data_IF_602551020322
#
_entry.id   IF_602551020322
#
_cell.length_a   1.000
_cell.length_b   1.000
_cell.length_c   1.000
_cell.angle_alpha   90.00
_cell.angle_beta   90.00
_cell.angle_gamma   90.00
#
_symmetry.space_group_name_H-M   'P 1'
#
loop_
_entity.id
_entity.type
_entity.pdbx_description
1 polymer ?
#
# COMPACT_ATOMS: atom_id res chain seq x y z
N UNK A 1 -0.63 18.66 15.75
CA UNK A 1 -0.73 18.84 13.88
C UNK A 1 0.75 19.32 13.37
N UNK A 2 0.78 19.79 13.90
CA UNK A 2 2.43 20.37 13.24
C UNK A 2 3.29 19.24 13.27
N UNK A 3 3.90 18.90 14.19
CA UNK A 3 4.41 17.45 14.39
C UNK A 3 4.56 16.42 13.12
N UNK A 4 2.83 15.83 12.80
CA UNK A 4 2.01 14.88 12.38
C UNK A 4 2.92 15.54 10.74
N UNK A 5 2.65 17.04 10.47
CA UNK A 5 2.81 17.27 9.00
C UNK A 5 4.36 17.14 8.82
N UNK A 6 5.18 17.74 9.65
CA UNK A 6 6.28 17.27 9.78
C UNK A 6 7.11 15.93 9.36
N UNK A 7 7.00 15.25 10.19
CA UNK A 7 7.15 13.47 9.94
C UNK A 7 6.71 12.85 8.49
N UNK A 8 5.39 13.56 8.33
CA UNK A 8 4.77 13.54 6.70
C UNK A 8 5.65 13.79 5.79
N UNK A 9 6.26 15.03 5.92
CA UNK A 9 7.29 15.63 4.99
C UNK A 9 8.45 15.41 5.13
N UNK A 10 9.24 14.60 6.21
CA UNK A 10 10.31 14.07 6.41
C UNK A 10 10.10 12.87 5.18
N UNK A 11 9.32 11.46 5.62
CA UNK A 11 9.36 10.52 4.83
C UNK A 11 8.91 10.34 3.63
N UNK A 12 8.01 11.61 3.01
CA UNK A 12 7.89 12.14 1.43
C UNK A 12 9.14 12.52 1.17
N UNK A 13 10.25 13.32 1.87
CA UNK A 13 11.38 14.17 1.37
C UNK A 13 12.21 12.67 1.04
N UNK A 14 12.62 12.16 2.40
CA UNK A 14 12.92 10.56 2.06
C UNK A 14 12.62 9.56 0.59
N UNK A 15 11.30 9.56 0.62
CA UNK A 15 11.36 8.93 -0.54
C UNK A 15 11.93 9.25 -1.97
N UNK A 16 11.37 10.79 -2.52
CA UNK A 16 12.14 11.58 -2.70
C UNK A 16 13.45 11.76 -3.56
N UNK A 17 14.16 11.84 -2.07
CA UNK A 17 15.77 12.25 -2.49
C UNK A 17 16.43 10.31 -2.75
N UNK A 18 15.54 9.24 -2.49
CA UNK A 18 15.74 7.89 -2.75
C UNK A 18 14.54 7.82 -3.75
N UNK A 19 15.41 7.90 -5.39
CA UNK A 19 14.11 7.42 -6.72
C UNK A 19 14.16 5.90 -6.35
N UNK A 20 15.31 5.17 -5.86
CA UNK A 20 15.55 3.70 -5.60
C UNK A 20 14.01 2.99 -5.03
N UNK A 21 14.03 3.64 -4.26
CA UNK A 21 12.71 3.46 -2.75
C UNK A 21 11.58 3.32 -3.31
N UNK A 22 11.13 4.92 -4.29
CA UNK A 22 9.87 4.81 -4.98
C UNK A 22 9.80 3.67 -6.30
N UNK A 23 11.01 3.82 -7.01
CA UNK A 23 10.79 2.72 -8.19
C UNK A 23 10.73 0.98 -7.49
N UNK A 24 11.30 0.61 -6.10
CA UNK A 24 11.29 -0.53 -5.80
C UNK A 24 9.46 -1.04 -5.24
N UNK A 25 8.74 0.53 -5.07
CA UNK A 25 7.47 0.16 -4.28
C UNK A 25 6.45 0.69 -5.72
N UNK A 26 6.87 0.93 -6.93
CA UNK A 26 6.28 1.01 -7.87
C UNK A 26 6.22 -0.60 -9.06
N UNK A 27 7.47 -0.84 -8.87
CA UNK A 27 7.97 -2.05 -9.60
C UNK A 27 6.59 -3.38 -8.95
N UNK A 28 6.56 -3.62 -8.42
CA UNK A 28 5.88 -5.04 -7.64
C UNK A 28 4.39 -4.60 -8.00
N UNK A 29 3.40 -3.42 -7.72
CA UNK A 29 2.09 -3.65 -8.54
C UNK A 29 1.76 -3.50 -9.97
N UNK A 30 2.86 -2.98 -10.49
CA UNK A 30 2.97 -2.68 -11.95
C UNK A 30 3.11 -3.93 -12.53
N UNK A 31 4.13 -4.76 -12.01
CA UNK A 31 3.95 -6.57 -12.75
C UNK A 31 2.96 -6.95 -12.34
N UNK A 32 2.20 -7.05 -11.48
CA UNK A 32 1.10 -7.91 -11.26
C UNK A 32 -0.32 -7.08 -12.09
N UNK A 33 -0.03 -6.11 -12.78
CA UNK A 33 -1.20 -5.70 -13.63
C UNK A 33 -1.01 -6.21 -14.88
N UNK A 34 0.31 -5.76 -14.86
CA UNK A 34 0.94 -6.37 -16.30
C UNK A 34 1.01 -7.91 -16.64
N UNK A 35 1.34 -8.63 -15.90
CA UNK A 35 0.96 -10.24 -15.53
C UNK A 35 -0.05 -10.51 -15.90
N UNK A 36 -1.15 -10.33 -14.46
CA UNK A 36 -2.97 -10.43 -14.94
C UNK A 36 -3.09 -10.10 -16.33
N UNK A 37 -2.60 -9.30 -16.77
CA UNK A 37 -3.29 -8.69 -17.93
C UNK A 37 -3.01 -8.96 -19.14
N UNK A 38 -1.65 -9.73 -19.21
CA UNK A 38 -0.83 -10.25 -20.78
C UNK A 38 -1.59 -11.90 -19.88
N UNK A 39 -1.14 -11.99 -18.91
CA UNK A 39 -1.44 -14.18 -18.87
C UNK A 39 -2.48 -14.17 -18.88
N UNK A 40 -3.70 -13.87 -18.48
CA UNK A 40 -5.33 -13.64 -18.58
C UNK A 40 -5.91 -14.04 -20.17
N UNK A 41 -4.94 -12.63 -20.73
CA UNK A 41 -5.23 -12.14 -22.26
C UNK A 41 -5.50 -13.84 -22.90
N UNK A 42 -3.88 -14.22 -22.97
CA UNK A 42 -4.07 -16.20 -23.67
C UNK A 42 -5.12 -16.79 -23.22
N UNK A 43 -5.45 -16.74 -22.20
CA UNK A 43 -6.42 -17.49 -21.68
C UNK A 43 -7.69 -17.13 -21.98
N UNK A 44 -8.54 -16.23 -21.93
CA UNK A 44 -9.78 -15.88 -22.32
C UNK A 44 -9.55 -15.53 -24.12
N UNK A 45 -9.08 -15.88 -24.69
CA UNK A 45 -8.91 -15.38 -26.21
C UNK A 45 -9.66 -16.81 -26.82
N UNK A 46 -9.78 -17.97 -25.78
CA UNK A 46 -10.72 -19.22 -26.14
C UNK A 46 -11.93 -19.57 -25.98
N UNK A 47 -12.37 -18.30 -25.00
CA UNK A 47 -13.91 -18.09 -24.92
C UNK A 47 -14.85 -17.02 -25.11
N UNK A 48 -15.72 -17.26 -26.46
CA UNK A 48 -16.38 -16.76 -27.10
C UNK A 48 -17.09 -15.71 -25.99
N UNK A 49 -17.29 -14.40 -25.94
CA UNK A 49 -18.32 -13.59 -25.05
C UNK A 49 -17.46 -12.49 -23.74
N UNK A 50 -16.22 -13.11 -23.26
CA UNK A 50 -15.61 -11.88 -22.48
C UNK A 50 -14.57 -10.66 -23.03
N UNK A 51 -15.03 -10.24 -23.35
CA UNK A 51 -13.62 -9.21 -23.85
C UNK A 51 -12.81 -8.65 -22.89
N UNK A 52 -11.63 -8.33 -23.25
CA UNK A 52 -10.63 -8.47 -21.53
C UNK A 52 -10.19 -7.22 -21.16
N UNK A 53 -11.50 -5.98 -21.51
CA UNK A 53 -11.74 -4.93 -20.96
C UNK A 53 -12.19 -4.75 -19.44
N UNK A 54 -13.30 -6.09 -19.35
CA UNK A 54 -14.50 -6.41 -18.26
C UNK A 54 -13.38 -7.38 -17.32
N UNK A 55 -12.40 -8.02 -17.58
CA UNK A 55 -11.27 -8.79 -16.86
C UNK A 55 -10.69 -8.03 -15.99
N UNK A 56 -9.74 -7.03 -17.06
CA UNK A 56 -9.10 -5.70 -16.16
C UNK A 56 -9.84 -4.79 -15.54
N UNK A 57 -11.48 -4.12 -15.19
CA UNK A 57 -11.77 -3.26 -14.80
C UNK A 57 -11.94 -4.96 -13.53
N UNK A 58 -12.30 -5.61 -13.35
CA UNK A 58 -12.29 -6.78 -11.95
C UNK A 58 -11.37 -6.37 -11.57
N UNK A 59 -9.99 -6.74 -12.00
CA UNK A 59 -9.13 -7.29 -11.50
C UNK A 59 -8.02 -5.67 -11.13
N UNK A 60 -8.52 -5.04 -11.20
CA UNK A 60 -7.50 -3.31 -10.51
C UNK A 60 -8.42 -3.44 -9.25
N UNK A 61 -9.39 -3.52 -8.77
CA UNK A 61 -9.37 -2.99 -7.88
C UNK A 61 -8.84 -3.67 -6.93
N UNK A 62 -8.65 -5.82 -7.02
CA UNK A 62 -8.18 -6.43 -6.18
C UNK A 62 -6.17 -6.11 -5.78
N UNK A 63 -5.95 -5.29 -7.16
CA UNK A 63 -4.66 -5.06 -6.84
C UNK A 63 -4.14 -3.91 -6.19
N UNK A 64 -5.13 -3.32 -6.57
CA UNK A 64 -4.96 -2.03 -5.24
C UNK A 64 -5.17 -2.27 -3.95
N UNK A 65 -5.81 -2.68 -3.32
CA UNK A 65 -6.43 -3.85 -2.46
C UNK A 65 -5.07 -4.36 -2.00
N UNK A 66 -4.21 -5.39 -2.72
CA UNK A 66 -3.28 -6.18 -2.36
C UNK A 66 -1.66 -4.54 -2.04
N UNK A 67 -1.91 -3.94 -2.97
CA UNK A 67 -1.38 -2.51 -2.84
C UNK A 67 -0.91 -1.94 -1.62
N UNK A 68 -2.26 -1.56 -0.87
CA UNK A 68 -2.42 -1.04 0.02
C UNK A 68 -2.18 -1.88 1.49
N UNK A 69 -2.49 -3.15 1.66
CA UNK A 69 -1.57 -3.50 2.29
C UNK A 69 0.20 -3.74 2.13
N UNK A 70 0.39 -3.93 1.00
CA UNK A 70 2.53 -4.00 1.06
C UNK A 70 2.65 -2.54 1.58
N UNK A 71 2.25 -1.61 0.92
CA UNK A 71 2.77 -0.42 1.41
C UNK A 71 2.24 -0.48 3.30
N UNK A 72 1.47 -0.52 3.44
CA UNK A 72 1.13 -0.22 5.19
C UNK A 72 2.21 -1.73 5.99
N UNK A 73 2.51 -2.86 5.29
CA UNK A 73 3.55 -3.71 5.53
C UNK A 73 4.56 -3.20 5.55
N UNK A 74 5.43 -2.57 4.76
CA UNK A 74 6.47 -1.66 4.19
C UNK A 74 6.52 -0.87 5.23
N UNK A 75 5.17 0.60 5.68
CA UNK A 75 5.62 1.01 6.65
C UNK A 75 5.35 0.93 7.95
N UNK A 76 5.39 0.06 8.35
CA UNK A 76 5.45 -0.65 9.45
C UNK A 76 7.18 -1.56 9.74
N UNK A 77 7.84 -1.98 8.97
CA UNK A 77 9.42 -2.26 8.80
C UNK A 77 9.88 -1.25 8.62
N UNK A 78 9.69 0.09 8.30
CA UNK A 78 10.53 1.39 8.46
C UNK A 78 10.18 1.70 9.46
N UNK A 79 9.00 1.82 10.51
CA UNK A 79 8.83 2.17 11.67
C UNK A 79 9.89 1.21 12.57
N UNK A 80 9.65 -0.27 12.38
CA UNK A 80 10.69 -1.19 13.11
C UNK A 80 12.02 -0.73 13.32
N UNK A 81 12.27 -0.12 11.80
CA UNK A 81 14.25 -0.19 11.46
C UNK A 81 14.63 1.17 12.05
N UNK A 82 13.44 2.40 12.26
CA UNK A 82 13.70 3.59 12.81
C UNK A 82 13.71 2.97 14.57
N UNK A 83 13.07 2.34 15.03
CA UNK A 83 13.42 2.13 16.23
C UNK A 83 14.25 1.25 16.93
N UNK A 84 15.01 0.28 15.73
CA UNK A 84 15.92 -0.63 16.20
C UNK A 84 17.40 0.32 15.87
N UNK A 85 17.08 1.34 14.84
CA UNK A 85 18.31 2.22 15.01
C UNK A 85 18.38 3.88 15.60
N UNK A 86 17.35 3.44 17.09
CA UNK A 86 17.26 4.41 17.89
C UNK A 86 16.83 5.80 17.61
N UNK A 87 16.01 5.74 16.23
CA UNK A 87 15.98 7.29 15.34
C UNK A 87 14.18 7.56 16.89
N UNK A 88 13.75 6.79 16.80
CA UNK A 88 12.46 6.12 18.17
C UNK A 88 12.71 7.03 19.15
N UNK A 89 13.64 7.01 20.00
CA UNK A 89 14.24 7.35 20.54
C UNK A 89 14.28 8.87 21.02
N UNK A 90 14.61 9.85 19.83
CA UNK A 90 15.01 10.68 19.62
C UNK A 90 13.28 11.86 19.29
N UNK A 91 12.84 10.79 19.09
CA UNK A 91 11.21 11.49 18.52
C UNK A 91 10.36 11.26 20.29
N UNK A 92 11.00 10.11 21.16
CA UNK A 92 10.63 10.28 22.32
C UNK A 92 10.99 11.38 23.01
N UNK A 93 11.93 11.44 23.21
CA UNK A 93 12.78 12.72 23.70
C UNK A 93 12.14 14.60 23.45
N UNK A 94 11.82 14.46 22.52
CA UNK A 94 11.20 15.83 22.17
C UNK A 94 9.43 15.78 22.64
N UNK A 95 9.46 17.27 23.17
CA UNK A 95 7.89 17.34 23.47
C UNK A 95 6.83 16.74 22.26
N UNK A 96 7.00 15.55 22.01
CA UNK A 96 5.57 15.68 20.68
C UNK A 96 4.87 14.09 20.98
N UNK A 97 3.98 14.67 21.19
CA UNK A 97 2.56 13.94 20.86
C UNK A 97 2.60 13.09 20.21
N UNK A 98 2.72 11.22 21.55
CA UNK A 98 2.51 9.86 20.76
C UNK A 98 2.06 9.57 19.28
N UNK A 99 0.76 10.15 19.74
CA UNK A 99 -0.22 9.83 18.71
C UNK A 99 0.32 10.45 17.01
N UNK A 100 1.00 11.89 17.45
CA UNK A 100 1.22 12.78 16.34
C UNK A 100 2.52 11.94 15.27
N UNK A 101 3.19 10.53 15.98
CA UNK A 101 3.85 9.79 15.30
C UNK A 101 3.64 8.75 14.57
N UNK A 102 2.29 8.05 15.41
CA UNK A 102 1.92 7.27 14.89
C UNK A 102 0.76 7.46 13.47
N UNK A 103 0.06 8.73 13.70
CA UNK A 103 -0.58 9.50 12.64
C UNK A 103 0.27 10.13 11.14
N UNK A 104 1.66 10.76 11.68
CA UNK A 104 2.45 11.09 10.91
C UNK A 104 2.70 10.01 10.18
N UNK A 105 3.10 8.43 10.51
CA UNK A 105 3.54 7.44 9.90
C UNK A 105 2.57 6.55 8.81
N UNK A 106 1.39 6.68 9.50
CA UNK A 106 0.19 6.47 8.88
C UNK A 106 -0.59 6.99 7.41
N UNK A 107 -0.19 8.41 7.65
CA UNK A 107 -0.69 9.68 6.90
C UNK A 107 0.68 9.34 5.53
N UNK A 108 1.94 8.89 6.03
CA UNK A 108 2.77 8.78 4.81
C UNK A 108 2.51 7.30 4.09
N UNK A 109 2.37 6.67 4.95
CA UNK A 109 1.95 4.61 4.17
C UNK A 109 0.78 5.01 2.81
N UNK A 110 -0.49 5.51 3.59
CA UNK A 110 -1.47 6.29 2.60
C UNK A 110 -1.31 7.12 1.61
N UNK A 111 -0.61 7.93 1.20
CA UNK A 111 0.13 9.07 0.64
C UNK A 111 0.64 8.00 -0.70
N UNK A 112 1.84 7.25 0.15
CA UNK A 112 2.48 6.49 -0.85
C UNK A 112 1.62 5.43 -1.79
N UNK A 113 0.64 4.95 -1.00
CA UNK A 113 -0.16 4.21 -1.59
C UNK A 113 -1.41 4.96 -2.35
N UNK A 114 -1.81 6.11 -2.33
CA UNK A 114 -2.50 6.76 -3.15
C UNK A 114 -1.45 6.88 -4.78
N UNK A 115 -0.29 7.42 -4.37
CA UNK A 115 0.46 7.43 -5.77
C UNK A 115 0.79 6.20 -6.27
N UNK A 116 0.72 5.25 -5.58
CA UNK A 116 1.14 3.57 -6.43
C UNK A 116 -0.51 3.10 -6.82
N UNK A 117 -1.74 3.63 -6.77
CA UNK A 117 -2.86 3.72 -7.34
C UNK A 117 -3.27 4.13 -8.45
N UNK A 118 -2.51 5.79 -8.29
CA UNK A 118 -2.40 6.63 -9.63
C UNK A 118 -1.80 5.71 -10.99
N UNK A 119 -0.58 5.33 -10.16
CA UNK A 119 0.49 4.62 -11.26
C UNK A 119 -0.40 3.31 -11.97
N UNK A 120 -0.97 2.20 -11.22
CA UNK A 120 -1.96 1.58 -11.52
C UNK A 120 -2.95 1.45 -12.16
N UNK A 121 -3.72 2.38 -11.87
CA UNK A 121 -4.99 3.43 -12.54
C UNK A 121 -4.16 3.94 -14.08
N UNK A 122 -3.39 4.30 -14.52
CA UNK A 122 -2.73 5.12 -15.43
C UNK A 122 -2.23 3.44 -16.46
N UNK A 123 -1.49 2.69 -15.79
CA UNK A 123 -1.47 1.16 -16.50
C UNK A 123 -2.57 0.81 -16.76
N UNK A 124 -3.19 0.19 -15.96
CA UNK A 124 -4.78 -0.39 -16.17
C UNK A 124 -5.44 0.42 -17.42
N UNK A 125 -5.76 1.48 -17.39
CA UNK A 125 -6.28 2.41 -18.83
C UNK A 125 -5.28 2.06 -19.91
N UNK A 126 -4.15 1.85 -19.76
CA UNK A 126 -3.52 1.88 -21.29
C UNK A 126 -3.37 0.02 -21.85
N UNK A 127 -3.42 -0.81 -20.59
CA UNK A 127 -4.25 -2.08 -20.95
C UNK A 127 -5.78 -2.10 -21.11
N UNK A 128 -6.33 -0.75 -21.61
CA UNK A 128 -7.85 -1.18 -21.60
C UNK A 128 -8.98 -1.85 -20.68
N UNK A 129 -8.49 -1.15 -19.09
CA UNK A 129 -9.58 -1.16 -18.13
C UNK A 129 -10.57 0.33 -18.33
N UNK A 130 -11.69 -0.16 -18.43
CA UNK A 130 -12.92 1.06 -18.08
C UNK A 130 -13.12 1.52 -17.12
N UNK A 131 -13.09 2.59 -16.87
CA UNK A 131 -13.19 3.40 -15.24
C UNK A 131 -14.28 3.97 -15.81
N UNK A 132 -15.34 4.02 -14.44
CA UNK A 132 -16.35 4.49 -14.33
C UNK A 132 -16.33 5.91 -14.39
N UNK A 133 -17.56 6.53 -15.05
CA UNK A 133 -17.58 8.03 -15.50
C UNK A 133 -18.40 8.61 -14.22
N UNK A 134 -18.50 7.86 -12.92
CA UNK A 134 -19.60 8.51 -11.53
C UNK A 134 -18.45 8.69 -10.83
N UNK A 135 -18.30 10.21 -10.59
CA UNK A 135 -17.08 11.33 -9.93
C UNK A 135 -17.56 10.70 -8.22
N UNK A 136 -18.73 9.98 -7.71
CA UNK A 136 -19.12 9.78 -6.43
C UNK A 136 -18.52 8.39 -5.93
N UNK A 137 -18.56 7.45 -7.11
CA UNK A 137 -17.72 5.82 -6.69
C UNK A 137 -16.43 6.30 -6.87
N UNK A 138 -15.22 7.28 -7.49
CA UNK A 138 -14.07 7.44 -7.36
C UNK A 138 -13.57 8.11 -6.02
N UNK A 139 -14.79 9.05 -5.57
CA UNK A 139 -14.50 9.73 -3.98
C UNK A 139 -14.79 8.11 -2.91
N UNK A 140 -15.72 7.55 -3.62
CA UNK A 140 -15.45 6.48 -2.26
C UNK A 140 -14.75 5.42 -2.40
N UNK A 141 -14.40 5.01 -3.21
CA UNK A 141 -12.98 3.86 -3.60
C UNK A 141 -11.79 5.16 -2.94
N UNK A 142 -11.29 6.18 -3.20
CA UNK A 142 -10.37 7.10 -2.42
C UNK A 142 -10.80 6.58 -1.15
N UNK A 143 -11.93 7.21 -0.18
CA UNK A 143 -12.40 7.01 0.97
C UNK A 143 -11.85 5.61 1.52
N UNK A 144 -12.55 4.41 0.89
CA UNK A 144 -11.99 3.39 1.29
C UNK A 144 -11.02 2.64 1.30
N UNK A 145 -10.49 2.89 0.38
CA UNK A 145 -8.16 3.13 -0.15
C UNK A 145 -7.67 3.80 1.67
N UNK A 146 -7.94 4.64 1.46
CA UNK A 146 -7.32 5.64 2.43
C UNK A 146 -8.16 5.00 3.85
N UNK A 147 -9.12 4.86 4.16
CA UNK A 147 -9.51 3.48 5.66
C UNK A 147 -9.20 2.29 5.50
N UNK A 148 -8.48 1.79 4.62
CA UNK A 148 -8.11 0.41 4.59
C UNK A 148 -6.74 0.71 4.72
N UNK A 149 -5.84 1.60 4.22
CA UNK A 149 -4.34 1.88 4.71
C UNK A 149 -4.36 2.50 6.12
N UNK A 150 -4.82 2.72 6.62
CA UNK A 150 -5.25 4.04 7.78
C UNK A 150 -5.17 2.21 8.53
N UNK A 151 -6.39 1.53 8.98
CA UNK A 151 -6.34 0.39 9.56
C UNK A 151 -5.38 -0.59 9.38
N UNK A 152 -5.09 -0.97 8.35
CA UNK A 152 -3.54 -2.03 7.78
C UNK A 152 -2.50 -1.81 8.47
N UNK A 153 -1.79 -0.10 8.14
CA UNK A 153 -0.63 0.77 9.04
C UNK A 153 -1.16 0.30 10.70
N UNK A 154 -1.81 0.90 11.06
CA UNK A 154 -2.12 0.53 12.64
C UNK A 154 -1.43 -1.08 12.87
N UNK A 155 -2.28 -1.74 11.99
CA UNK A 155 -1.96 -3.59 12.48
C UNK A 155 -0.82 -3.37 12.54
N UNK A 156 -0.34 -3.12 11.18
CA UNK A 156 1.51 -3.31 10.97
C UNK A 156 2.14 -2.76 11.79
N UNK A 157 2.06 -1.22 12.61
CA UNK A 157 2.64 -0.78 13.33
C UNK A 157 2.98 -1.03 14.89
N UNK A 158 1.56 -2.02 15.14
CA UNK A 158 1.20 -2.94 16.29
C UNK A 158 2.12 -4.32 16.12
N UNK A 159 2.13 -4.87 15.26
CA UNK A 159 3.20 -6.06 15.25
C UNK A 159 5.02 -5.46 15.32
N UNK A 160 5.01 -4.58 14.85
CA UNK A 160 6.10 -3.45 14.51
C UNK A 160 6.52 -3.45 15.98
N UNK A 161 5.54 -2.59 16.96
CA UNK A 161 6.40 -2.50 18.19
C UNK A 161 6.19 -3.39 19.07
N UNK A 162 5.39 -4.68 18.78
CA UNK A 162 6.29 -5.88 19.47
C UNK A 162 6.92 -6.90 18.91
N UNK A 163 8.06 -6.47 18.06
CA UNK A 163 8.91 -7.03 17.47
C UNK A 163 10.12 -6.59 17.83
N UNK A 164 11.45 -7.50 17.92
CA UNK A 164 12.41 -6.61 18.00
C UNK A 164 13.54 -6.90 17.30
N UNK A 165 13.30 -7.77 15.71
CA UNK A 165 14.07 -8.37 15.05
C UNK A 165 13.08 -8.07 13.39
N UNK A 166 13.83 -7.62 12.84
CA UNK A 166 13.28 -7.38 11.23
C UNK A 166 12.42 -8.51 10.83
N UNK A 167 13.43 -9.68 10.71
CA UNK A 167 12.95 -10.94 10.24
C UNK A 167 11.86 -11.87 11.18
N UNK A 168 11.63 -11.37 12.02
CA UNK A 168 10.21 -11.74 13.13
C UNK A 168 9.49 -10.82 12.41
N UNK A 169 9.43 -9.23 12.31
CA UNK A 169 8.31 -8.93 11.84
C UNK A 169 7.60 -9.55 10.47
N UNK A 170 8.63 -9.88 9.69
CA UNK A 170 8.17 -10.02 8.86
C UNK A 170 7.72 -11.73 8.28
N UNK A 171 8.31 -12.27 9.72
CA UNK A 171 7.26 -13.83 9.79
C UNK A 171 6.46 -13.55 9.93
N UNK A 172 6.01 -12.84 11.20
CA UNK A 172 4.25 -12.70 11.79
C UNK A 172 3.62 -12.09 10.84
N UNK A 173 3.87 -11.05 9.97
CA UNK A 173 3.19 -10.61 9.07
C UNK A 173 2.77 -11.46 8.00
N UNK A 174 3.60 -12.37 7.64
CA UNK A 174 3.53 -13.68 6.53
C UNK A 174 2.58 -14.43 7.30
N UNK A 175 2.77 -15.32 8.45
CA UNK A 175 1.67 -15.80 8.74
C UNK A 175 0.28 -14.86 9.17
N UNK A 176 0.21 -13.74 9.29
CA UNK A 176 -0.83 -13.28 9.64
C UNK A 176 -1.72 -12.70 8.08
N UNK A 177 -0.68 -12.69 7.29
CA UNK A 177 -1.33 -12.56 5.74
C UNK A 177 -2.07 -13.74 4.91
N UNK A 178 -1.68 -14.88 5.56
CA UNK A 178 -1.84 -16.14 4.67
C UNK A 178 -3.57 -16.67 5.47
N UNK A 179 -3.95 -16.31 6.52
CA UNK A 179 -5.16 -16.08 6.97
C UNK A 179 -6.20 -15.75 6.19
N UNK A 180 -5.54 -14.52 5.70
CA UNK A 180 -6.31 -13.75 5.13
C UNK A 180 -6.96 -13.07 3.73
N UNK A 181 -5.48 -13.96 3.40
CA UNK A 181 -5.83 -14.78 1.85
C UNK A 181 -6.43 -15.46 1.65
N UNK A 182 -7.02 -16.44 2.29
CA UNK A 182 -7.80 -17.55 2.38
C UNK A 182 -9.22 -17.37 2.65
N UNK A 183 -9.21 -16.23 3.69
CA UNK A 183 -10.98 -15.73 3.68
C UNK A 183 -11.39 -14.88 2.61
N UNK A 184 -10.60 -14.02 1.80
CA UNK A 184 -10.73 -13.53 1.15
C UNK A 184 -11.72 -14.38 -0.44
N UNK A 185 -11.25 -15.70 0.22
CA UNK A 185 -11.70 -16.56 -1.57
C UNK A 185 -13.32 -17.27 -1.11
N UNK A 186 -13.76 -17.00 0.39
CA UNK A 186 -14.74 -17.94 0.39
C UNK A 186 -15.81 -17.18 0.25
#
# INVERSE_FOLDING_TARGET
MKATILLWQKQMKKAIVHPEEIVGMLIQPVLWVILFGVGMRSMMSTSPGNSNDDYMTFVIPGIIALTAVGAAITGGSTWLNERLNGIVKEYLAAPIPRLSILMGNATSSVSKVLIQVLVILIVGLFMGARLSDNPLGWLGGFLLIAGFGIGFSGFALSVASSTDSSEGYHMMIFLLQLPLLFLSNS
#
